data_IF_266848475910
#
_entry.id   IF_266848475910
#
_cell.length_a   1.000
_cell.length_b   1.000
_cell.length_c   1.000
_cell.angle_alpha   90.00
_cell.angle_beta   90.00
_cell.angle_gamma   90.00
#
_symmetry.space_group_name_H-M   'P 1'
#
loop_
_entity.id
_entity.type
_entity.pdbx_description
1 polymer ?
#
# COMPACT_ATOMS: atom_id res chain seq x y z
N UNK A 1 2.13 21.78 -9.75
CA UNK A 1 2.77 21.29 -10.28
C UNK A 1 2.44 20.45 -11.63
N UNK A 2 2.74 19.76 -12.83
CA UNK A 2 2.37 18.75 -13.51
C UNK A 2 2.11 17.13 -13.41
N UNK A 3 0.94 16.68 -13.42
CA UNK A 3 1.30 15.22 -13.36
C UNK A 3 1.35 14.54 -14.39
N UNK A 4 2.12 13.38 -14.25
CA UNK A 4 2.57 12.32 -15.53
C UNK A 4 1.15 11.73 -15.84
N UNK A 5 1.40 10.54 -17.09
CA UNK A 5 0.29 10.09 -17.42
C UNK A 5 0.33 8.95 -16.68
N UNK A 6 -0.70 8.24 -15.96
CA UNK A 6 -1.22 7.14 -15.32
C UNK A 6 -2.35 6.31 -15.56
N UNK A 7 -2.22 4.83 -15.69
CA UNK A 7 -4.09 4.55 -15.59
C UNK A 7 -4.25 3.50 -14.78
N UNK A 8 -5.75 2.89 -14.23
CA UNK A 8 -5.86 2.24 -13.55
C UNK A 8 -6.56 1.59 -14.27
N UNK A 9 -6.05 0.05 -14.19
CA UNK A 9 -7.16 -1.03 -14.77
C UNK A 9 -7.85 -1.60 -13.76
N UNK A 10 -9.13 -1.43 -13.51
CA UNK A 10 -9.78 -2.17 -12.46
C UNK A 10 -10.62 -3.22 -13.08
N UNK A 11 -10.46 -4.52 -11.88
CA UNK A 11 -12.03 -5.33 -12.12
C UNK A 11 -12.70 -5.55 -10.76
N UNK A 12 -14.10 -5.77 -11.13
CA UNK A 12 -14.78 -5.74 -10.08
C UNK A 12 -16.34 -6.82 -10.93
N UNK A 13 -16.89 -6.84 -9.58
CA UNK A 13 -18.59 -7.61 -10.06
C UNK A 13 -18.18 -8.90 -10.61
N UNK A 14 -16.93 -9.90 -9.75
CA UNK A 14 -16.73 -11.13 -10.47
C UNK A 14 -17.94 -12.07 -9.81
N UNK A 15 -18.11 -13.14 -10.85
CA UNK A 15 -18.99 -14.06 -10.28
C UNK A 15 -19.27 -15.02 -11.12
N UNK A 16 -19.32 -16.25 -10.78
CA UNK A 16 -19.09 -17.45 -11.86
C UNK A 16 -20.93 -18.34 -11.48
N UNK A 17 -21.37 -18.14 -12.80
CA UNK A 17 -22.09 -19.28 -13.07
C UNK A 17 -22.29 -20.64 -14.09
N UNK A 18 -22.81 -21.55 -13.36
CA UNK A 18 -22.97 -23.20 -14.05
C UNK A 18 -24.61 -23.09 -15.23
N UNK A 19 -24.51 -23.63 -16.10
CA UNK A 19 -25.69 -23.94 -16.79
C UNK A 19 -25.80 -25.46 -17.01
N UNK A 20 -26.77 -26.40 -16.30
CA UNK A 20 -26.76 -27.51 -17.06
C UNK A 20 -26.95 -27.92 -18.62
N UNK A 21 -26.19 -28.89 -19.30
CA UNK A 21 -26.93 -28.71 -20.72
C UNK A 21 -27.40 -30.02 -20.80
N UNK A 22 -27.59 -30.89 -19.48
CA UNK A 22 -28.99 -32.18 -20.41
C UNK A 22 -30.20 -32.07 -19.08
N UNK A 23 -31.39 -32.57 -19.63
CA UNK A 23 -31.76 -32.78 -18.59
C UNK A 23 -31.82 -34.21 -17.68
N UNK A 24 -31.20 -35.29 -17.99
CA UNK A 24 -30.71 -36.21 -17.36
C UNK A 24 -29.70 -36.21 -16.08
N UNK A 25 -28.98 -34.80 -16.27
CA UNK A 25 -27.70 -34.36 -15.02
C UNK A 25 -28.65 -34.23 -13.59
N UNK A 26 -28.48 -35.31 -12.96
CA UNK A 26 -29.01 -35.24 -11.66
C UNK A 26 -28.53 -33.66 -10.77
N UNK A 27 -29.47 -33.31 -10.40
CA UNK A 27 -29.26 -31.20 -9.98
C UNK A 27 -29.00 -31.31 -8.80
N UNK A 28 -28.93 -32.73 -7.83
CA UNK A 28 -28.71 -33.61 -6.37
C UNK A 28 -27.00 -33.54 -6.39
N UNK A 29 -26.03 -33.33 -7.54
CA UNK A 29 -24.37 -33.07 -7.07
C UNK A 29 -24.08 -31.97 -7.54
N UNK A 30 -24.80 -30.61 -7.24
CA UNK A 30 -24.82 -29.31 -7.53
C UNK A 30 -25.81 -28.45 -6.55
N UNK A 31 -26.49 -29.26 -5.74
CA UNK A 31 -27.17 -29.13 -4.38
C UNK A 31 -26.39 -29.80 -3.52
N UNK A 32 -26.09 -28.64 -2.39
CA UNK A 32 -25.83 -28.93 -1.27
C UNK A 32 -26.99 -29.79 -0.51
N UNK A 33 -27.10 -30.80 -0.29
CA UNK A 33 -27.73 -31.85 0.35
C UNK A 33 -28.04 -30.92 1.79
N UNK A 34 -29.47 -30.92 2.12
CA UNK A 34 -29.43 -29.96 3.14
C UNK A 34 -29.86 -32.10 4.24
N UNK A 35 -28.60 -32.21 4.52
CA UNK A 35 -28.85 -33.20 5.83
C UNK A 35 -27.04 -32.91 6.50
N UNK A 36 -27.26 -32.14 7.53
CA UNK A 36 -26.27 -32.90 8.90
C UNK A 36 -25.35 -33.17 8.23
N UNK A 37 -23.96 -32.99 7.60
CA UNK A 37 -22.59 -32.76 7.49
C UNK A 37 -22.05 -32.05 6.64
N UNK A 38 -21.16 -31.11 6.92
CA UNK A 38 -20.59 -29.87 5.76
C UNK A 38 -19.95 -31.16 5.08
N UNK A 39 -20.01 -30.94 3.50
CA UNK A 39 -18.86 -31.59 2.53
C UNK A 39 -18.40 -30.28 2.12
N UNK A 40 -16.99 -30.43 2.40
CA UNK A 40 -16.36 -29.00 1.94
C UNK A 40 -16.33 -28.16 1.10
N UNK A 41 -16.44 -27.34 1.23
CA UNK A 41 -17.65 -26.20 -0.22
C UNK A 41 -16.31 -26.25 -1.06
N UNK A 42 -15.93 -26.35 -2.75
CA UNK A 42 -15.67 -26.28 -3.26
C UNK A 42 -15.38 -24.52 -3.22
N UNK A 43 -14.16 -24.13 -3.56
CA UNK A 43 -13.82 -22.65 -3.41
C UNK A 43 -13.22 -22.84 -4.70
N UNK A 44 -13.70 -21.33 -5.81
CA UNK A 44 -13.57 -21.18 -6.56
C UNK A 44 -12.67 -19.70 -6.87
N UNK A 45 -11.76 -19.70 -7.71
CA UNK A 45 -10.67 -19.14 -7.76
C UNK A 45 -10.35 -18.30 -8.92
N UNK A 46 -10.12 -17.23 -9.45
CA UNK A 46 -9.81 -16.44 -10.80
C UNK A 46 -8.43 -16.16 -10.45
N UNK A 47 -7.36 -16.35 -11.33
CA UNK A 47 -6.26 -15.53 -11.57
C UNK A 47 -6.20 -14.65 -12.60
N UNK A 48 -6.36 -12.99 -12.65
CA UNK A 48 -6.28 -12.15 -13.66
C UNK A 48 -4.57 -11.85 -13.82
N UNK A 49 -4.16 -12.00 -15.02
CA UNK A 49 -3.45 -11.41 -15.48
C UNK A 49 -3.35 -10.77 -16.85
N UNK A 50 -2.14 -9.45 -16.55
CA UNK A 50 -2.17 -8.22 -17.72
C UNK A 50 -0.89 -8.16 -17.88
N UNK A 51 -0.73 -8.61 -19.12
CA UNK A 51 0.79 -8.72 -19.90
C UNK A 51 1.69 -8.98 -18.72
N UNK A 52 3.00 -8.57 -18.56
CA UNK A 52 4.09 -8.80 -17.78
C UNK A 52 3.66 -8.38 -16.37
N UNK A 53 2.55 -7.95 -15.53
CA UNK A 53 2.54 -7.34 -14.25
C UNK A 53 1.77 -8.90 -13.34
N UNK A 54 2.21 -8.84 -12.11
CA UNK A 54 1.91 -9.43 -11.25
C UNK A 54 0.54 -9.89 -11.04
N UNK A 55 0.46 -11.28 -11.52
CA UNK A 55 -1.14 -11.72 -11.33
C UNK A 55 -1.82 -11.78 -9.81
N UNK A 56 -2.96 -11.15 -10.09
CA UNK A 56 -3.98 -11.49 -9.13
C UNK A 56 -4.85 -12.69 -8.80
N UNK A 57 -4.65 -13.44 -7.49
CA UNK A 57 -5.53 -14.68 -7.52
C UNK A 57 -6.89 -13.88 -6.68
N UNK A 58 -7.74 -14.21 -6.92
CA UNK A 58 -9.21 -13.57 -6.07
C UNK A 58 -10.12 -14.71 -5.91
N UNK A 59 -11.08 -14.99 -5.19
CA UNK A 59 -11.95 -15.81 -4.42
C UNK A 59 -13.04 -15.33 -5.42
N UNK A 60 -13.80 -16.14 -6.04
CA UNK A 60 -15.33 -15.98 -6.72
C UNK A 60 -16.31 -16.24 -6.03
N UNK A 61 -17.30 -15.62 -5.90
CA UNK A 61 -18.53 -16.34 -5.45
C UNK A 61 -19.21 -17.51 -6.53
N UNK A 62 -20.07 -17.67 -6.44
CA UNK A 62 -21.00 -18.61 -7.67
C UNK A 62 -22.63 -18.16 -7.19
N UNK A 63 -22.89 -17.96 -8.68
CA UNK A 63 -24.49 -16.63 -8.81
C UNK A 63 -25.36 -17.73 -9.04
N UNK A 64 -26.37 -17.66 -8.06
CA UNK A 64 -27.66 -18.38 -8.49
C UNK A 64 -27.79 -18.12 -9.79
N UNK A 65 -28.22 -19.43 -10.80
CA UNK A 65 -29.27 -19.27 -11.45
C UNK A 65 -30.85 -18.79 -11.32
N UNK A 66 -31.42 -17.71 -12.05
CA UNK A 66 -32.53 -17.26 -12.30
C UNK A 66 -32.93 -16.14 -11.40
N UNK A 67 -31.50 -16.08 -10.33
CA UNK A 67 -31.31 -14.19 -9.97
C UNK A 67 -31.54 -13.51 -11.27
N UNK A 68 -32.25 -12.05 -10.66
CA UNK A 68 -32.45 -11.14 -11.60
C UNK A 68 -31.33 -9.87 -10.78
N UNK A 69 -30.97 -9.91 -9.62
CA UNK A 69 -29.90 -9.02 -9.32
C UNK A 69 -28.37 -9.43 -10.00
N UNK A 70 -28.22 -7.79 -10.05
CA UNK A 70 -26.88 -7.78 -10.66
C UNK A 70 -25.53 -7.95 -9.56
N UNK A 71 -24.27 -8.76 -9.83
CA UNK A 71 -23.16 -8.93 -8.91
C UNK A 71 -22.87 -7.40 -8.64
N UNK A 72 -22.21 -7.09 -7.39
CA UNK A 72 -22.00 -5.88 -7.15
C UNK A 72 -20.61 -5.02 -7.55
N UNK A 73 -21.12 -4.13 -8.27
CA UNK A 73 -19.64 -3.54 -8.99
C UNK A 73 -19.22 -2.40 -7.91
N UNK A 74 -19.60 -2.21 -6.76
CA UNK A 74 -18.97 -1.21 -5.80
C UNK A 74 -18.15 -1.85 -5.36
N UNK A 75 -17.26 -3.26 -4.94
CA UNK A 75 -16.33 -3.62 -4.88
C UNK A 75 -15.06 -3.63 -5.74
N UNK A 76 -13.97 -3.18 -6.16
CA UNK A 76 -13.22 -3.83 -6.59
C UNK A 76 -12.36 -4.43 -6.33
N UNK A 77 -12.23 -6.25 -6.90
CA UNK A 77 -12.01 -7.24 -6.38
C UNK A 77 -10.06 -7.12 -7.33
N UNK A 78 -9.87 -6.50 -8.49
CA UNK A 78 -8.23 -6.56 -8.60
C UNK A 78 -8.42 -5.17 -8.96
N UNK A 79 -7.07 -4.57 -9.09
CA UNK A 79 -6.46 -3.39 -9.97
C UNK A 79 -4.90 -3.64 -9.94
N UNK A 80 -4.36 -2.71 -11.51
CA UNK A 80 -3.59 -2.80 -12.23
C UNK A 80 -3.61 -1.38 -11.93
N UNK A 81 -1.92 -1.06 -11.85
CA UNK A 81 -1.15 0.18 -12.32
C UNK A 81 -0.67 0.26 -13.31
N UNK A 82 -0.38 1.36 -14.06
CA UNK A 82 0.26 1.34 -15.66
C UNK A 82 0.96 2.48 -15.76
N UNK A 83 1.91 2.52 -15.88
CA UNK A 83 2.79 3.88 -16.25
C UNK A 83 2.74 4.19 -18.13
N UNK A 84 3.33 5.10 -17.90
CA UNK A 84 3.46 5.05 -19.64
C UNK A 84 4.45 3.85 -20.48
N UNK A 85 5.24 3.46 -20.22
CA UNK A 85 5.45 2.76 -20.70
C UNK A 85 4.52 1.27 -20.71
N UNK A 86 3.94 0.57 -19.54
CA UNK A 86 2.94 -0.18 -19.62
C UNK A 86 1.64 0.49 -20.75
N UNK A 87 1.39 1.24 -20.86
CA UNK A 87 0.76 2.15 -21.03
C UNK A 87 0.95 1.74 -22.84
N UNK A 88 2.34 1.94 -23.09
CA UNK A 88 2.55 2.37 -24.47
C UNK A 88 2.63 0.62 -25.44
N UNK A 89 2.82 -0.39 -24.53
CA UNK A 89 2.67 -1.46 -24.95
C UNK A 89 1.17 -2.22 -25.05
N UNK A 90 0.44 -1.42 -24.31
CA UNK A 90 -1.05 -2.02 -24.37
C UNK A 90 -1.48 -1.33 -25.65
N UNK A 91 -1.08 -0.35 -26.39
CA UNK A 91 -1.47 -0.20 -27.60
C UNK A 91 -1.33 -0.68 -28.62
N UNK A 92 -1.88 -1.15 -29.65
CA UNK A 92 -1.81 -1.91 -30.68
C UNK A 92 -0.39 -1.49 -31.57
N UNK A 93 1.16 -2.23 -32.02
CA UNK A 93 1.38 -2.00 -32.82
C UNK A 93 0.78 -1.89 -34.02
N UNK A 94 1.14 -1.01 -35.19
CA UNK A 94 0.81 -1.52 -36.70
C UNK A 94 1.43 -2.43 -37.56
N UNK A 95 2.58 -2.67 -37.43
CA UNK A 95 3.38 -3.96 -37.49
C UNK A 95 3.44 -5.54 -36.98
N UNK A 96 3.07 -5.55 -35.89
CA UNK A 96 2.90 -6.08 -34.65
C UNK A 96 1.15 -7.06 -34.06
N UNK A 97 0.30 -7.44 -34.71
CA UNK A 97 -0.31 -8.26 -34.73
C UNK A 97 -0.89 -8.85 -33.22
N UNK A 98 -0.34 -8.49 -32.42
CA UNK A 98 -0.34 -9.27 -31.22
C UNK A 98 -1.08 -8.29 -30.13
N UNK A 99 -2.23 -8.27 -29.90
CA UNK A 99 -2.95 -7.72 -28.96
C UNK A 99 -3.34 -8.22 -27.79
N UNK A 100 -2.80 -6.80 -27.02
CA UNK A 100 -2.93 -7.14 -25.59
C UNK A 100 -3.89 -7.52 -24.45
N UNK A 101 -4.00 -8.74 -24.04
CA UNK A 101 -5.32 -9.78 -23.37
C UNK A 101 -4.89 -9.25 -22.14
N UNK A 102 -6.28 -8.62 -21.45
CA UNK A 102 -6.11 -9.20 -19.90
C UNK A 102 -7.06 -10.78 -20.09
N UNK A 103 -5.88 -11.61 -19.47
CA UNK A 103 -6.37 -13.33 -19.30
C UNK A 103 -6.90 -13.11 -18.06
N UNK A 104 -7.54 -13.72 -17.92
CA UNK A 104 -8.78 -14.70 -17.30
C UNK A 104 -8.54 -16.10 -17.03
N UNK A 105 -8.55 -16.52 -16.11
CA UNK A 105 -8.00 -18.13 -15.59
C UNK A 105 -8.30 -17.95 -14.42
N UNK A 106 -10.02 -19.44 -14.49
CA UNK A 106 -10.35 -20.09 -13.83
C UNK A 106 -10.17 -21.32 -12.96
N UNK A 107 -10.11 -21.22 -11.70
CA UNK A 107 -10.08 -22.53 -11.30
C UNK A 107 -10.76 -23.17 -10.30
N UNK A 108 -10.90 -23.92 -10.00
CA UNK A 108 -11.96 -25.07 -9.02
C UNK A 108 -10.76 -25.37 -8.17
N UNK A 109 -10.60 -25.20 -6.78
CA UNK A 109 -10.06 -25.86 -5.49
C UNK A 109 -10.81 -27.30 -5.19
N UNK A 110 -10.12 -28.48 -5.27
CA UNK A 110 -10.31 -29.72 -5.13
C UNK A 110 -9.33 -29.90 -3.35
N UNK A 111 -10.48 -29.98 -2.89
CA UNK A 111 -9.54 -30.51 -1.68
C UNK A 111 -9.19 -32.05 -1.71
N UNK A 112 -7.99 -32.10 -0.97
CA UNK A 112 -7.16 -33.62 -1.61
C UNK A 112 -7.70 -33.87 -0.39
N UNK A 113 -8.77 -35.11 -0.71
CA UNK A 113 -9.16 -36.37 0.32
C UNK A 113 -7.72 -37.00 1.16
N UNK A 114 -6.85 -36.98 0.65
CA UNK A 114 -5.74 -37.61 1.51
C UNK A 114 -4.85 -37.38 2.22
N UNK A 115 -5.23 -36.37 2.88
CA UNK A 115 -4.16 -35.91 4.06
C UNK A 115 -5.38 -35.92 5.36
N UNK A 116 -4.53 -36.77 6.07
CA UNK A 116 -5.03 -36.80 7.37
C UNK A 116 -5.15 -36.20 8.10
N UNK A 117 -6.07 -35.88 8.87
CA UNK A 117 -6.18 -34.98 10.09
C UNK A 117 -5.71 -35.47 11.46
N UNK A 118 -4.09 -35.04 11.60
CA UNK A 118 -3.26 -35.46 12.77
C UNK A 118 -2.13 -34.59 12.87
N UNK A 119 -2.34 -33.40 14.08
CA UNK A 119 -2.02 -32.70 14.79
C UNK A 119 -2.63 -31.82 15.61
N UNK A 120 -2.87 -32.31 16.66
CA UNK A 120 -2.88 -31.03 17.62
C UNK A 120 -2.55 -30.19 17.81
N UNK A 121 -2.69 -28.88 18.11
CA UNK A 121 -1.65 -27.74 18.15
C UNK A 121 -2.25 -26.99 17.79
N UNK A 122 -2.39 -24.81 18.11
CA UNK A 122 -2.45 -24.15 18.07
C UNK A 122 -2.59 -23.27 16.39
N UNK A 123 -1.17 -23.78 15.60
CA UNK A 123 -0.51 -23.45 14.50
C UNK A 123 -0.77 -24.33 13.44
N UNK A 124 -0.97 -24.20 12.46
CA UNK A 124 -0.55 -24.89 10.89
C UNK A 124 -1.16 -25.94 11.03
N UNK A 125 -2.00 -25.97 9.43
CA UNK A 125 -2.73 -26.90 8.31
C UNK A 125 -2.28 -26.16 7.53
N UNK A 126 -1.36 -26.81 6.74
CA UNK A 126 -1.84 -26.58 5.17
C UNK A 126 -1.90 -27.54 4.37
N UNK A 127 -3.25 -27.58 4.43
CA UNK A 127 -4.13 -27.75 3.22
C UNK A 127 -3.76 -27.72 1.71
N UNK A 128 -3.03 -29.52 1.52
CA UNK A 128 -2.84 -28.64 -0.09
C UNK A 128 -4.10 -29.05 -0.61
N UNK A 129 -4.28 -27.67 -1.21
CA UNK A 129 -5.55 -28.54 -2.20
C UNK A 129 -4.93 -28.34 -4.01
N UNK A 130 -5.75 -29.06 -4.70
CA UNK A 130 -5.26 -29.39 -6.28
C UNK A 130 -6.33 -27.99 -6.29
N UNK A 131 -5.30 -27.55 -7.97
CA UNK A 131 -6.41 -26.44 -8.60
C UNK A 131 -6.20 -27.16 -9.80
N UNK A 132 -7.74 -27.23 -10.17
CA UNK A 132 -8.57 -28.24 -11.50
C UNK A 132 -8.93 -26.47 -12.48
N UNK A 133 -8.29 -26.15 -13.69
CA UNK A 133 -8.45 -25.17 -14.27
C UNK A 133 -10.27 -25.54 -14.78
N UNK A 134 -10.74 -24.62 -14.64
CA UNK A 134 -12.09 -24.42 -15.79
C UNK A 134 -12.31 -24.24 -17.30
N UNK A 135 -11.45 -22.87 -17.39
CA UNK A 135 -11.12 -22.78 -18.23
C UNK A 135 -10.45 -20.98 -18.27
N UNK A 136 -10.51 -20.48 -19.33
CA UNK A 136 -9.61 -19.32 -19.69
C UNK A 136 -10.59 -18.45 -20.54
N UNK A 137 -10.26 -17.02 -20.18
CA UNK A 137 -11.01 -15.87 -21.21
C UNK A 137 -9.38 -14.35 -21.09
N UNK A 138 -9.45 -14.87 -23.03
CA UNK A 138 -8.93 -13.54 -23.53
C UNK A 138 -9.79 -12.50 -23.64
N UNK A 139 -9.74 -10.86 -22.80
CA UNK A 139 -10.21 -10.24 -23.02
C UNK A 139 -9.47 -9.10 -23.79
N UNK A 140 -9.56 -9.23 -25.24
CA UNK A 140 -9.15 -7.83 -25.56
C UNK A 140 -8.66 -6.40 -24.86
N UNK A 141 -7.82 -5.97 -24.90
CA UNK A 141 -7.74 -4.29 -24.24
C UNK A 141 -7.89 -3.12 -25.42
N UNK A 142 -8.22 -2.54 -25.27
CA UNK A 142 -8.94 -1.81 -26.77
C UNK A 142 -7.89 -0.80 -27.32
N UNK A 143 -7.76 -0.54 -28.57
CA UNK A 143 -6.83 -0.03 -29.28
C UNK A 143 -6.96 1.34 -28.79
N UNK A 144 -7.94 1.79 -28.26
CA UNK A 144 -8.38 3.38 -27.62
C UNK A 144 -6.95 3.51 -26.76
N UNK A 145 -7.06 3.01 -25.77
CA UNK A 145 -5.86 3.55 -24.88
C UNK A 145 -5.02 4.28 -25.08
N UNK A 146 -4.73 4.47 -26.46
CA UNK A 146 -3.43 5.30 -26.83
C UNK A 146 -4.12 7.04 -27.03
N UNK A 147 -5.50 7.34 -26.75
CA UNK A 147 -6.11 8.37 -26.58
C UNK A 147 -7.16 8.50 -25.65
N UNK A 148 -6.86 8.20 -24.44
CA UNK A 148 -7.35 7.84 -23.35
C UNK A 148 -7.61 9.48 -22.58
N UNK A 149 -9.05 9.80 -22.77
CA UNK A 149 -8.98 11.38 -22.42
C UNK A 149 -9.86 11.02 -21.14
N UNK A 150 -10.81 9.82 -21.23
CA UNK A 150 -11.78 10.05 -20.06
C UNK A 150 -11.74 8.06 -19.88
N UNK A 151 -12.56 7.56 -18.59
CA UNK A 151 -12.54 6.24 -18.53
C UNK A 151 -13.05 5.43 -19.55
N UNK A 152 -12.04 3.90 -19.67
CA UNK A 152 -12.65 3.73 -20.99
C UNK A 152 -13.13 1.97 -20.64
N UNK A 153 -14.55 1.39 -20.95
CA UNK A 153 -14.82 0.34 -20.08
C UNK A 153 -14.76 -0.98 -21.22
N UNK A 154 -14.10 -1.76 -20.78
CA UNK A 154 -13.05 -3.00 -21.53
C UNK A 154 -14.35 -4.00 -22.10
N UNK A 155 -15.12 -4.40 -20.57
CA UNK A 155 -15.87 -5.40 -20.81
C UNK A 155 -17.04 -4.93 -19.33
N UNK A 156 -17.95 -5.27 -19.48
CA UNK A 156 -19.45 -5.44 -18.51
C UNK A 156 -20.13 -6.58 -19.03
N UNK A 157 -20.38 -7.07 -17.77
CA UNK A 157 -21.93 -8.31 -18.51
C UNK A 157 -21.35 -9.94 -17.91
N UNK A 158 -21.97 -10.98 -18.70
CA UNK A 158 -21.75 -12.04 -18.67
C UNK A 158 -20.53 -12.58 -19.48
N UNK A 159 -19.72 -13.09 -19.44
CA UNK A 159 -18.64 -13.34 -21.08
C UNK A 159 -18.77 -15.23 -20.46
N UNK A 160 -19.08 -16.25 -21.86
CA UNK A 160 -18.76 -17.13 -21.80
C UNK A 160 -17.64 -18.00 -22.10
N UNK A 161 -17.14 -18.99 -20.60
CA UNK A 161 -16.14 -19.17 -20.80
C UNK A 161 -15.72 -20.90 -21.35
N UNK A 162 -16.89 -21.38 -21.62
CA UNK A 162 -16.65 -22.75 -22.30
C UNK A 162 -17.36 -23.47 -21.75
N UNK A 163 -17.45 -24.84 -22.05
CA UNK A 163 -18.42 -26.26 -21.08
C UNK A 163 -16.97 -26.85 -20.09
N UNK A 164 -17.90 -26.82 -18.84
CA UNK A 164 -16.55 -27.84 -17.51
C UNK A 164 -17.82 -29.06 -17.48
N UNK A 165 -17.53 -30.03 -16.60
CA UNK A 165 -18.29 -31.19 -16.79
C UNK A 165 -19.48 -31.45 -16.96
N UNK A 166 -19.97 -30.88 -18.39
CA UNK A 166 -20.83 -31.23 -19.18
C UNK A 166 -21.84 -29.60 -19.20
N UNK A 167 -21.40 -28.61 -18.27
CA UNK A 167 -22.38 -27.43 -17.66
C UNK A 167 -21.72 -26.55 -18.56
N UNK A 168 -22.69 -25.66 -19.23
CA UNK A 168 -22.08 -24.14 -20.01
C UNK A 168 -21.54 -23.54 -18.40
N UNK A 169 -20.44 -22.42 -18.75
CA UNK A 169 -19.66 -22.37 -18.08
C UNK A 169 -19.75 -20.62 -18.20
N UNK A 170 -20.39 -19.65 -17.25
CA UNK A 170 -20.41 -18.41 -17.33
C UNK A 170 -19.64 -17.67 -16.30
N UNK A 171 -18.83 -16.44 -16.84
CA UNK A 171 -18.20 -15.61 -15.81
C UNK A 171 -18.51 -14.08 -16.14
N UNK A 172 -19.11 -13.62 -14.97
CA UNK A 172 -19.27 -11.69 -15.04
C UNK A 172 -18.28 -11.32 -14.50
N UNK A 173 -17.68 -10.28 -15.08
CA UNK A 173 -16.91 -9.01 -14.38
C UNK A 173 -17.08 -7.92 -15.68
N UNK A 174 -16.69 -6.72 -14.54
CA UNK A 174 -16.36 -5.47 -15.35
C UNK A 174 -14.82 -5.17 -15.44
N UNK A 175 -14.45 -4.88 -16.10
CA UNK A 175 -13.39 -4.83 -16.14
C UNK A 175 -13.41 -3.17 -17.19
N UNK A 176 -12.91 -2.33 -16.35
CA UNK A 176 -12.66 -0.76 -16.81
C UNK A 176 -10.66 0.18 -16.49
N UNK A 177 -10.75 0.91 -17.27
CA UNK A 177 -9.52 1.92 -17.21
C UNK A 177 -9.67 3.04 -16.88
N UNK A 178 -9.40 3.52 -15.86
CA UNK A 178 -9.65 5.05 -15.32
C UNK A 178 -8.35 5.76 -15.71
N UNK A 179 -8.10 6.99 -15.92
CA UNK A 179 -6.98 8.15 -15.20
C UNK A 179 -6.77 8.07 -14.16
N UNK A 180 -5.52 8.15 -13.99
CA UNK A 180 -4.81 8.05 -12.98
C UNK A 180 -3.34 8.67 -12.38
N UNK A 181 -3.78 9.90 -13.14
CA UNK A 181 -2.79 10.84 -12.99
C UNK A 181 -1.67 11.21 -11.89
N UNK A 182 -0.28 11.21 -11.36
CA UNK A 182 0.52 11.12 -10.63
C UNK A 182 1.76 11.81 -10.85
N UNK A 183 2.35 12.89 -9.08
CA UNK A 183 2.96 13.61 -9.34
C UNK A 183 4.44 12.53 -9.19
N UNK A 184 5.81 12.74 -9.47
CA UNK A 184 6.85 12.10 -9.16
C UNK A 184 7.84 13.10 -8.83
N UNK A 185 7.80 12.53 -7.54
CA UNK A 185 9.07 13.24 -6.76
C UNK A 185 10.23 12.73 -6.17
N UNK A 186 11.30 13.10 -5.94
CA UNK A 186 12.66 12.76 -5.90
C UNK A 186 13.45 13.91 -4.64
N UNK A 187 13.79 13.21 -3.76
CA UNK A 187 15.09 13.60 -3.38
C UNK A 187 16.18 14.29 -3.62
N UNK A 188 17.00 15.07 -4.05
CA UNK A 188 18.23 15.09 -4.72
C UNK A 188 19.32 14.51 -4.31
N UNK A 189 19.29 13.92 -3.12
CA UNK A 189 20.20 13.22 -2.39
C UNK A 189 19.90 12.82 -1.88
N UNK A 190 20.85 11.91 -0.91
CA UNK A 190 19.84 11.04 0.75
C UNK A 190 19.57 11.65 1.38
N UNK A 191 18.37 11.27 2.43
CA UNK A 191 17.45 12.15 3.18
C UNK A 191 18.23 12.51 4.56
N UNK A 192 19.34 12.04 4.95
CA UNK A 192 20.36 12.01 6.02
C UNK A 192 21.44 13.38 5.34
N UNK A 193 21.51 13.75 3.88
CA UNK A 193 22.19 14.81 3.95
C UNK A 193 21.38 16.08 3.78
N UNK A 194 20.70 16.40 4.66
CA UNK A 194 19.71 17.34 3.47
C UNK A 194 19.42 17.74 2.35
N UNK A 195 19.07 16.89 1.45
CA UNK A 195 18.56 17.44 0.01
C UNK A 195 17.53 18.29 -0.23
N UNK A 196 17.23 18.78 -1.47
CA UNK A 196 16.06 19.26 -1.92
C UNK A 196 15.42 18.46 -2.40
N UNK A 197 13.85 18.00 -2.47
CA UNK A 197 13.15 17.83 -3.02
C UNK A 197 12.70 18.08 -4.61
N UNK A 198 12.93 17.72 -5.06
CA UNK A 198 12.39 17.82 -6.84
C UNK A 198 11.27 17.23 -7.41
N UNK A 199 10.45 17.78 -8.21
CA UNK A 199 9.19 17.53 -9.00
C UNK A 199 9.81 17.25 -10.31
N UNK A 200 9.37 16.03 -10.59
CA UNK A 200 10.12 15.43 -11.94
C UNK A 200 8.94 15.58 -13.43
N UNK A 201 9.22 16.23 -14.04
CA UNK A 201 8.65 16.38 -15.22
C UNK A 201 9.34 15.81 -16.36
N UNK A 202 9.01 15.06 -16.94
CA UNK A 202 9.98 14.07 -18.01
C UNK A 202 11.33 13.96 -17.82
N UNK A 203 12.43 15.16 -18.53
CA UNK A 203 13.58 15.55 -17.90
C UNK A 203 13.84 16.53 -17.17
N UNK A 204 12.57 17.67 -17.03
CA UNK A 204 12.74 18.59 -15.81
C UNK A 204 12.73 18.22 -14.68
N UNK A 205 13.87 18.55 -14.14
CA UNK A 205 13.77 18.47 -12.58
C UNK A 205 13.89 20.04 -11.84
N UNK A 206 12.75 20.58 -10.95
CA UNK A 206 12.50 21.96 -10.61
C UNK A 206 12.45 21.14 -8.83
N UNK A 207 13.35 22.04 -8.03
CA UNK A 207 12.96 22.31 -6.45
C UNK A 207 11.80 22.78 -5.97
N UNK A 208 11.25 21.82 -4.94
CA UNK A 208 9.84 22.51 -4.88
C UNK A 208 10.18 22.24 -2.98
N UNK A 209 11.01 21.72 -1.92
CA UNK A 209 10.98 21.52 -0.99
C UNK A 209 12.44 21.66 -0.55
N UNK A 210 12.50 22.23 0.50
CA UNK A 210 14.23 21.69 1.16
C UNK A 210 14.02 20.99 2.58
N UNK A 211 14.99 19.98 2.68
CA UNK A 211 14.98 19.22 3.76
C UNK A 211 16.12 19.30 4.63
N UNK A 212 15.94 18.91 5.97
CA UNK A 212 16.63 19.21 7.17
C UNK A 212 16.62 18.18 7.54
N UNK A 213 17.45 17.50 7.86
CA UNK A 213 17.67 16.18 9.17
C UNK A 213 19.07 16.66 10.23
N UNK A 214 18.14 16.72 11.38
CA UNK A 214 18.88 16.83 12.43
C UNK A 214 18.57 15.21 13.44
N UNK A 215 19.92 15.19 14.29
CA UNK A 215 20.58 13.84 14.95
C UNK A 215 20.44 14.41 16.48
N UNK A 216 19.00 14.63 17.01
CA UNK A 216 18.70 15.00 18.84
C UNK A 216 19.66 14.69 19.33
N UNK A 217 20.76 14.97 20.39
CA UNK A 217 21.85 14.57 21.67
C UNK A 217 19.70 14.88 22.37
N UNK A 218 20.13 13.59 23.67
CA UNK A 218 19.36 13.77 24.51
C UNK A 218 19.16 15.16 25.37
N UNK A 219 18.49 15.61 25.50
CA UNK A 219 18.05 17.05 25.92
C UNK A 219 18.42 18.46 25.15
N UNK A 220 17.18 18.89 24.93
CA UNK A 220 17.34 20.49 25.01
C UNK A 220 17.50 21.64 23.84
N UNK A 221 18.43 21.46 23.02
CA UNK A 221 18.96 21.88 22.19
C UNK A 221 18.55 21.98 20.46
N UNK A 222 17.82 21.52 20.03
CA UNK A 222 17.30 21.19 18.62
C UNK A 222 15.94 21.72 18.26
N UNK A 223 15.17 22.83 19.61
CA UNK A 223 14.03 23.80 19.06
C UNK A 223 14.51 25.26 19.32
N UNK A 224 15.56 25.11 19.99
CA UNK A 224 15.94 26.53 20.54
C UNK A 224 16.37 28.00 19.54
N UNK A 225 16.14 27.57 18.21
CA UNK A 225 16.39 28.55 17.59
C UNK A 225 15.43 28.67 16.70
N UNK A 226 13.96 29.02 17.28
CA UNK A 226 13.06 29.71 16.25
C UNK A 226 11.54 29.88 16.57
N UNK A 227 11.26 28.46 16.73
CA UNK A 227 9.77 28.01 16.83
C UNK A 227 9.58 27.36 17.94
N UNK A 228 9.08 27.63 19.35
CA UNK A 228 8.73 26.61 20.30
C UNK A 228 7.33 25.93 20.40
N UNK A 229 7.32 24.75 20.41
CA UNK A 229 6.15 24.10 20.08
C UNK A 229 6.77 22.61 20.39
N UNK A 230 7.35 21.86 21.61
CA UNK A 230 7.60 21.10 21.97
C UNK A 230 8.65 20.73 23.26
N UNK A 231 8.02 21.34 24.13
CA UNK A 231 8.68 21.45 25.56
C UNK A 231 8.57 20.70 26.83
N UNK A 232 7.47 20.07 26.54
CA UNK A 232 6.71 18.86 27.47
C UNK A 232 7.02 16.87 27.09
N UNK A 233 8.31 16.96 27.67
CA UNK A 233 8.31 15.44 27.67
C UNK A 233 9.73 14.78 28.75
N UNK A 234 9.38 15.09 30.36
CA UNK A 234 10.10 14.27 31.22
C UNK A 234 9.74 12.71 31.49
N UNK A 235 10.40 11.84 31.18
CA UNK A 235 9.89 10.39 31.23
C UNK A 235 11.35 9.83 31.56
N UNK A 236 11.99 10.08 32.60
CA UNK A 236 13.51 8.97 32.69
C UNK A 236 13.33 8.06 32.53
N UNK A 237 14.47 7.43 32.14
CA UNK A 237 14.78 5.85 32.77
C UNK A 237 16.36 5.87 32.29
N UNK A 238 17.45 6.19 33.14
CA UNK A 238 18.73 5.91 32.86
C UNK A 238 18.86 4.11 32.86
N UNK A 239 19.04 3.44 31.32
CA UNK A 239 19.63 2.16 31.44
C UNK A 239 21.10 2.51 31.46
N UNK A 240 21.46 1.30 32.46
CA UNK A 240 23.10 1.05 32.48
C UNK A 240 24.13 1.32 31.08
N UNK A 241 25.15 1.43 31.50
CA UNK A 241 26.37 2.09 30.29
C UNK A 241 26.84 0.70 29.61
N UNK A 242 26.20 0.46 29.01
CA UNK A 242 27.05 -0.70 27.57
C UNK A 242 26.88 0.04 26.48
N UNK A 243 28.76 0.28 26.09
CA UNK A 243 29.16 1.21 25.24
C UNK A 243 28.83 0.93 23.96
N UNK A 244 28.50 -0.50 24.01
CA UNK A 244 28.73 -0.72 22.47
C UNK A 244 27.48 -1.18 21.31
N UNK A 245 26.07 -1.09 22.26
CA UNK A 245 24.57 -0.85 21.80
C UNK A 245 23.93 0.36 21.87
N UNK A 246 24.62 1.15 21.74
CA UNK A 246 23.83 2.86 21.84
C UNK A 246 22.59 2.40 20.93
N UNK A 247 21.11 2.76 21.40
CA UNK A 247 20.18 2.88 20.72
C UNK A 247 20.19 3.99 19.95
N UNK A 248 19.78 4.00 18.68
CA UNK A 248 19.34 5.17 17.60
C UNK A 248 18.26 5.18 17.97
N UNK A 249 18.01 7.00 18.51
CA UNK A 249 17.35 7.73 18.71
C UNK A 249 17.30 9.23 18.09
N UNK A 250 16.18 10.10 18.53
CA UNK A 250 16.30 11.56 17.87
C UNK A 250 16.41 11.97 16.58
N UNK A 251 16.20 10.92 15.82
CA UNK A 251 16.45 11.67 14.04
C UNK A 251 14.93 12.27 13.82
N UNK A 252 14.98 13.68 13.48
CA UNK A 252 14.30 14.32 12.82
C UNK A 252 13.85 14.78 11.70
N UNK A 253 13.63 14.59 10.58
CA UNK A 253 13.48 15.21 9.77
C UNK A 253 12.55 16.49 9.63
N UNK A 254 12.96 17.95 8.56
CA UNK A 254 11.89 18.76 8.54
C UNK A 254 12.07 19.09 7.11
N UNK A 255 10.57 19.54 6.51
CA UNK A 255 10.83 19.82 5.16
C UNK A 255 10.25 21.03 5.36
N UNK A 256 10.92 21.76 4.17
CA UNK A 256 10.28 23.35 4.43
C UNK A 256 10.14 23.96 2.72
N UNK A 257 9.23 24.46 2.60
CA UNK A 257 8.74 25.56 1.47
C UNK A 257 9.91 26.05 0.67
N UNK A 258 9.29 26.56 -0.57
CA UNK A 258 10.35 27.79 -1.28
C UNK A 258 10.39 28.60 -0.38
N UNK A 259 9.32 29.19 0.62
CA UNK A 259 9.70 30.76 1.44
C UNK A 259 10.93 29.94 2.87
N UNK A 260 10.93 28.47 3.02
CA UNK A 260 12.00 28.46 4.36
C UNK A 260 10.61 28.36 5.61
N UNK A 261 9.39 28.22 5.37
CA UNK A 261 8.35 27.92 5.79
C UNK A 261 8.13 26.40 6.45
N UNK A 262 8.26 25.55 7.52
CA UNK A 262 8.20 24.56 7.70
C UNK A 262 7.10 23.94 7.44
N UNK A 263 7.03 22.58 6.96
CA UNK A 263 5.34 22.22 5.82
C UNK A 263 5.09 20.83 6.56
N UNK A 264 6.41 19.87 6.94
CA UNK A 264 6.18 18.61 7.41
C UNK A 264 7.46 18.28 7.96
N UNK A 265 7.51 17.10 8.83
CA UNK A 265 8.06 16.25 9.70
C UNK A 265 7.92 15.10 9.81
N UNK A 266 8.96 14.78 9.58
CA UNK A 266 9.30 12.88 10.29
C UNK A 266 10.11 13.08 11.99
N UNK A 267 9.44 12.33 13.05
CA UNK A 267 10.35 12.62 14.18
C UNK A 267 10.43 11.34 14.95
N UNK A 268 11.42 10.77 15.12
CA UNK A 268 11.66 9.34 15.77
C UNK A 268 10.75 9.40 17.24
N UNK A 269 9.66 8.69 17.43
CA UNK A 269 9.06 8.48 18.78
C UNK A 269 9.48 7.58 19.26
N UNK A 270 9.53 6.37 18.75
CA UNK A 270 9.76 5.18 19.38
C UNK A 270 11.57 4.73 19.14
N UNK A 271 12.48 4.75 19.96
CA UNK A 271 13.86 4.57 19.82
C UNK A 271 14.33 3.36 19.39
N UNK A 272 14.80 3.23 18.11
CA UNK A 272 15.29 1.81 17.58
C UNK A 272 16.02 0.88 18.47
N UNK A 273 16.01 -0.12 18.82
CA UNK A 273 17.06 -0.64 20.20
C UNK A 273 16.77 -1.99 19.74
N UNK A 274 17.88 -3.21 20.39
CA UNK A 274 17.88 -4.45 19.63
C UNK A 274 16.71 -4.71 20.69
N UNK A 275 16.46 -6.12 20.37
CA UNK A 275 15.76 -7.37 21.34
C UNK A 275 16.78 -8.06 22.35
N UNK A 276 15.77 -8.62 22.71
CA UNK A 276 16.62 -9.18 24.01
C UNK A 276 17.38 -10.23 23.61
N UNK A 277 18.34 -10.73 23.50
CA UNK A 277 19.39 -11.63 23.39
C UNK A 277 19.07 -11.61 21.94
N UNK A 278 19.24 -10.08 21.19
CA UNK A 278 19.66 -9.96 19.38
C UNK A 278 20.27 -8.74 19.42
N UNK A 279 20.83 -9.05 17.91
CA UNK A 279 21.42 -7.45 17.65
C UNK A 279 20.63 -6.63 16.43
N UNK A 280 19.29 -7.11 16.68
CA UNK A 280 18.09 -6.50 15.60
C UNK A 280 16.78 -5.85 16.45
N UNK A 281 16.55 -4.70 15.70
CA UNK A 281 14.95 -4.30 16.00
C UNK A 281 14.02 -5.87 15.64
N UNK A 282 13.10 -6.29 16.62
CA UNK A 282 12.24 -7.24 16.20
C UNK A 282 10.89 -6.44 15.69
N UNK A 283 9.45 -7.48 15.35
CA UNK A 283 8.49 -7.05 15.53
C UNK A 283 7.39 -6.77 16.67
N UNK A 284 8.33 -7.61 17.98
CA UNK A 284 7.92 -7.23 19.29
C UNK A 284 8.39 -6.40 19.75
N UNK A 285 9.31 -5.24 19.16
CA UNK A 285 9.58 -4.29 19.83
C UNK A 285 9.97 -3.09 18.48
N UNK A 286 8.78 -2.33 17.43
CA UNK A 286 9.45 -1.82 16.46
C UNK A 286 9.66 -0.42 17.40
N UNK A 287 10.72 0.02 16.51
CA UNK A 287 11.26 1.26 16.51
C UNK A 287 10.30 2.13 15.72
N UNK A 288 9.69 3.41 15.96
CA UNK A 288 8.48 4.65 15.58
C UNK A 288 8.88 5.65 15.05
N UNK A 289 8.47 6.46 13.78
CA UNK A 289 8.30 7.54 13.73
C UNK A 289 6.95 8.17 13.68
N UNK A 290 7.20 9.48 13.94
CA UNK A 290 5.58 10.37 14.15
C UNK A 290 5.60 11.24 12.83
N UNK A 291 4.88 11.23 11.81
CA UNK A 291 4.97 12.23 10.49
C UNK A 291 3.75 13.30 10.80
N UNK A 292 4.31 14.45 10.87
CA UNK A 292 3.40 15.72 11.30
C UNK A 292 3.17 15.99 9.97
N UNK A 293 2.13 16.85 9.83
CA UNK A 293 2.15 18.20 9.08
C UNK A 293 2.01 19.46 9.85
N UNK A 294 2.24 20.99 9.17
CA UNK A 294 1.98 21.86 9.88
C UNK A 294 0.49 22.38 9.97
N UNK A 295 0.23 22.99 11.14
CA UNK A 295 -1.00 23.30 11.23
C UNK A 295 -1.69 24.58 10.45
N UNK A 296 -2.66 25.16 10.01
CA UNK A 296 -2.91 25.93 9.20
C UNK A 296 -2.97 27.59 9.90
N UNK A 297 -2.40 27.67 10.99
CA UNK A 297 -2.47 28.95 11.56
C UNK A 297 -0.93 29.85 11.54
N UNK A 298 -0.09 28.83 10.95
CA UNK A 298 1.13 29.51 10.34
C UNK A 298 1.90 29.76 11.73
N UNK A 299 1.81 29.61 12.81
CA UNK A 299 2.31 29.45 14.48
C UNK A 299 2.67 28.40 15.02
N UNK A 300 3.72 27.52 14.51
CA UNK A 300 4.77 26.23 14.72
C UNK A 300 3.79 25.23 15.55
N UNK A 301 2.25 25.26 15.47
CA UNK A 301 1.59 24.09 15.21
C UNK A 301 1.81 23.17 14.58
N UNK A 302 2.28 21.82 15.13
CA UNK A 302 2.26 20.62 14.83
C UNK A 302 1.58 19.84 14.70
N UNK A 303 0.52 19.12 13.82
CA UNK A 303 -0.39 17.78 13.71
C UNK A 303 0.06 16.98 13.39
N UNK A 304 -0.17 15.93 14.74
CA UNK A 304 -0.05 14.33 13.98
C UNK A 304 -0.93 14.02 12.70
N UNK A 305 -0.40 13.39 12.00
CA UNK A 305 -0.85 12.89 10.82
C UNK A 305 -0.60 11.34 10.65
N UNK A 306 0.07 10.56 11.08
CA UNK A 306 0.58 8.93 10.97
C UNK A 306 2.15 8.84 11.69
N UNK A 307 1.75 7.31 11.89
CA UNK A 307 2.59 6.79 12.60
C UNK A 307 3.34 5.78 11.90
N UNK A 308 4.70 5.71 11.79
CA UNK A 308 5.38 4.78 11.15
C UNK A 308 6.29 3.27 11.83
N UNK A 309 5.88 2.16 12.45
CA UNK A 309 6.22 1.43 12.66
C UNK A 309 7.44 0.54 11.62
N UNK A 310 8.69 0.96 12.45
CA UNK A 310 9.78 -0.11 11.42
C UNK A 310 10.42 -1.53 12.23
N UNK A 311 10.37 -2.61 11.65
CA UNK A 311 11.09 -3.63 12.59
C UNK A 311 12.07 -4.71 11.08
N UNK A 312 12.89 -5.09 12.22
CA UNK A 312 14.00 -6.70 10.96
C UNK A 312 12.57 -7.43 11.25
N UNK A 313 12.72 -8.35 9.88
CA UNK A 313 11.81 -9.57 9.86
C UNK A 313 12.59 -10.34 10.29
N UNK A 314 12.63 -11.78 10.97
CA UNK A 314 13.14 -12.55 11.25
C UNK A 314 12.37 -13.99 10.34
N UNK A 315 12.93 -14.89 9.42
CA UNK A 315 12.64 -15.65 9.05
C UNK A 315 13.08 -15.93 7.74
N UNK A 316 12.37 -16.46 6.41
CA UNK A 316 12.96 -17.23 5.33
C UNK A 316 12.88 -15.72 4.45
N UNK A 317 11.83 -14.68 4.40
CA UNK A 317 11.40 -13.08 3.85
C UNK A 317 11.95 -12.45 4.89
N UNK A 318 13.44 -12.88 5.02
CA UNK A 318 14.55 -10.98 5.51
C UNK A 318 14.29 -9.59 5.26
N UNK A 319 14.19 -9.03 5.60
CA UNK A 319 13.41 -7.66 5.37
C UNK A 319 13.56 -6.82 6.31
N UNK A 320 13.02 -5.63 5.82
CA UNK A 320 12.43 -4.08 6.61
C UNK A 320 10.91 -4.45 6.84
N UNK A 321 10.35 -4.87 7.86
CA UNK A 321 8.71 -4.53 8.10
C UNK A 321 8.35 -3.06 8.51
N UNK A 322 7.52 -2.73 7.76
CA UNK A 322 7.04 -1.30 8.04
C UNK A 322 5.78 -1.42 8.00
N UNK A 323 5.28 -0.42 9.10
CA UNK A 323 3.52 -0.78 9.26
C UNK A 323 3.15 1.00 9.43
N UNK A 324 2.33 1.68 8.40
CA UNK A 324 1.84 2.78 8.74
C UNK A 324 0.37 3.33 9.20
N UNK A 325 -0.18 3.62 10.06
CA UNK A 325 -1.11 4.13 10.70
C UNK A 325 -1.64 5.24 10.49
N UNK A 326 -2.61 5.66 9.71
CA UNK A 326 -3.30 6.95 9.40
C UNK A 326 -3.87 7.42 11.27
N UNK A 327 -3.81 9.17 11.71
CA UNK A 327 -4.33 9.39 12.71
C UNK A 327 -5.78 9.52 12.67
N UNK A 328 -6.57 9.61 13.55
CA UNK A 328 -8.30 10.03 13.53
C UNK A 328 -7.96 12.00 13.50
N UNK A 329 -7.90 12.37 12.82
CA UNK A 329 -8.75 14.03 13.43
C UNK A 329 -9.41 14.49 14.65
N UNK A 330 -8.88 15.13 15.36
CA UNK A 330 -9.09 15.63 16.91
C UNK A 330 -9.03 14.55 17.99
N UNK A 331 -8.14 13.88 17.83
CA UNK A 331 -7.82 12.85 18.77
C UNK A 331 -6.30 13.88 19.49
N UNK A 332 -6.11 14.58 20.64
CA UNK A 332 -5.10 14.49 21.12
C UNK A 332 -4.10 13.32 21.58
N UNK A 333 -2.79 13.99 21.71
CA UNK A 333 -1.26 13.06 22.02
C UNK A 333 -1.89 11.30 22.60
N UNK A 334 -2.93 11.53 23.49
CA UNK A 334 -2.88 10.42 24.43
C UNK A 334 -3.97 9.25 23.95
N UNK A 335 -4.63 9.34 22.89
CA UNK A 335 -5.24 8.07 22.36
C UNK A 335 -4.52 7.54 21.08
N UNK A 336 -3.43 6.60 20.82
CA UNK A 336 -3.24 6.12 20.28
C UNK A 336 -4.17 4.83 19.43
N UNK A 337 -4.56 4.50 20.45
CA UNK A 337 -5.32 3.10 20.41
C UNK A 337 -6.76 3.10 19.85
N UNK A 338 -7.52 3.93 19.94
CA UNK A 338 -8.96 4.55 19.35
C UNK A 338 -9.37 4.96 18.36
N UNK A 339 -8.90 5.28 16.96
CA UNK A 339 -8.95 5.88 15.90
C UNK A 339 -7.90 5.68 15.06
N UNK A 340 -7.02 5.08 15.41
CA UNK A 340 -5.87 4.65 14.62
C UNK A 340 -6.13 3.90 12.94
N UNK A 341 -5.92 3.98 12.07
CA UNK A 341 -6.59 3.45 10.55
C UNK A 341 -5.07 2.67 9.96
N UNK A 342 -4.93 1.32 9.87
CA UNK A 342 -4.20 1.02 9.24
C UNK A 342 -4.02 1.01 7.81
N UNK A 343 -2.96 1.66 7.37
CA UNK A 343 -3.14 2.19 6.26
C UNK A 343 -1.60 1.41 5.22
N UNK A 344 -1.07 1.04 5.41
CA UNK A 344 -0.14 0.08 5.24
C UNK A 344 0.80 -0.90 5.64
N UNK A 345 0.68 -2.48 5.64
CA UNK A 345 1.67 -2.75 5.79
C UNK A 345 2.60 -3.47 5.11
N UNK A 346 4.46 -3.83 4.75
CA UNK A 346 4.67 -4.58 4.02
C UNK A 346 5.88 -4.80 4.25
N UNK A 347 6.51 -5.90 3.72
CA UNK A 347 8.04 -6.39 3.92
C UNK A 347 8.87 -6.30 2.76
N UNK A 348 9.95 -5.11 3.28
CA UNK A 348 10.97 -4.14 1.75
C UNK A 348 12.47 -5.47 2.15
N UNK A 349 12.30 -5.98 1.42
CA UNK A 349 13.47 -6.78 0.80
C UNK A 349 14.88 -5.96 1.68
N UNK A 350 15.35 -6.51 2.39
CA UNK A 350 16.81 -5.36 3.12
C UNK A 350 17.84 -4.49 2.19
N UNK A 351 18.30 -6.54 1.14
CA UNK A 351 19.24 -6.36 0.41
C UNK A 351 18.94 -5.67 -1.12
N UNK A 352 17.76 -5.98 -1.67
CA UNK A 352 17.48 -5.57 -3.20
C UNK A 352 16.90 -4.37 -3.08
N UNK A 353 16.15 -4.00 -1.61
CA UNK A 353 15.29 -2.61 -1.46
C UNK A 353 13.59 -3.15 -2.41
N UNK A 354 12.85 -2.41 -2.25
CA UNK A 354 11.57 -2.51 -3.07
C UNK A 354 10.63 -1.41 -2.84
N UNK A 355 9.45 -1.21 -3.38
CA UNK A 355 8.54 -0.21 -3.22
C UNK A 355 7.86 -0.38 -1.46
N UNK A 356 7.28 0.74 -1.00
CA UNK A 356 6.19 0.78 0.04
C UNK A 356 5.38 1.58 -0.66
N UNK A 357 4.22 1.04 0.02
CA UNK A 357 3.24 1.40 -1.02
C UNK A 357 1.64 1.70 0.08
N UNK A 358 1.12 2.85 -0.60
CA UNK A 358 -0.32 3.15 0.20
C UNK A 358 -1.29 2.58 -1.09
N UNK A 359 -2.53 1.67 -0.78
CA UNK A 359 -3.47 1.86 -1.61
C UNK A 359 -5.14 1.48 -0.75
N UNK A 360 -5.84 2.56 -1.02
CA UNK A 360 -7.06 3.08 -0.32
C UNK A 360 -8.22 1.53 -0.74
N UNK A 361 -7.95 0.93 -1.66
CA UNK A 361 -8.46 -0.11 -2.23
C UNK A 361 -8.46 -1.22 -1.85
N UNK A 362 -7.39 -1.32 -1.18
CA UNK A 362 -6.68 -2.73 -0.37
C UNK A 362 -6.93 -2.77 0.70
N UNK A 363 -7.48 -1.70 1.65
CA UNK A 363 -8.12 -1.62 2.81
C UNK A 363 -9.65 -2.37 3.15
N UNK A 364 -9.57 -3.77 3.47
CA UNK A 364 -11.28 -3.86 4.66
C UNK A 364 -11.06 -3.01 5.42
N UNK A 365 -11.90 -2.40 6.26
CA UNK A 365 -12.06 -2.20 7.63
C UNK A 365 -12.89 -4.15 8.21
N UNK A 366 -12.49 -4.32 8.90
CA UNK A 366 -12.92 -5.72 9.68
C UNK A 366 -14.34 -5.43 10.49
N UNK A 367 -14.84 -4.36 10.52
CA UNK A 367 -16.18 -3.88 11.22
C UNK A 367 -16.49 -2.79 10.22
N UNK A 368 -17.80 -3.32 9.90
CA UNK A 368 -18.90 -1.97 8.84
C UNK A 368 -19.28 -0.77 10.00
N UNK A 369 -18.33 0.19 9.87
CA UNK A 369 -19.19 1.47 10.68
C UNK A 369 -19.87 1.96 10.17
N UNK A 370 -21.48 1.56 10.68
CA UNK A 370 -22.81 2.63 10.29
C UNK A 370 -22.82 3.83 10.21
N UNK A 371 -22.93 4.71 9.48
CA UNK A 371 -22.96 5.86 8.43
C UNK A 371 -24.30 5.97 9.03
N UNK A 372 -24.66 7.19 9.74
CA UNK A 372 -26.02 7.79 9.93
C UNK A 372 -25.87 9.20 9.08
N UNK A 373 -26.54 9.72 8.01
CA UNK A 373 -26.45 10.82 7.63
C UNK A 373 -27.01 11.60 7.99
N UNK A 374 -26.43 13.09 8.38
CA UNK A 374 -26.17 14.01 8.66
C UNK A 374 -25.80 15.15 7.98
N UNK A 375 -26.32 16.05 7.09
CA UNK A 375 -25.76 17.18 6.11
C UNK A 375 -25.46 18.28 6.99
N UNK A 376 -24.66 19.11 7.08
CA UNK A 376 -24.24 19.96 7.20
C UNK A 376 -22.68 20.66 6.49
N UNK A 377 -23.11 22.02 5.93
CA UNK A 377 -21.81 22.75 4.93
C UNK A 377 -20.52 23.01 5.36
N UNK A 378 -19.93 23.24 4.40
CA UNK A 378 -18.41 23.83 3.83
C UNK A 378 -17.47 23.98 5.17
N UNK A 379 -16.23 23.33 5.22
CA UNK A 379 -14.75 23.90 5.45
C UNK A 379 -14.00 23.96 4.59
N UNK A 380 -12.74 24.47 4.46
CA UNK A 380 -11.49 23.88 3.43
C UNK A 380 -10.90 23.52 4.41
N UNK A 381 -10.42 21.98 3.78
CA UNK A 381 -9.29 21.28 4.53
C UNK A 381 -9.38 20.05 4.59
N UNK A 382 -10.18 19.67 4.13
CA UNK A 382 -10.47 17.51 4.51
C UNK A 382 -9.81 16.78 4.18
N UNK A 383 -9.00 16.60 4.28
CA UNK A 383 -8.00 15.32 4.06
C UNK A 383 -9.02 14.38 4.31
N UNK A 384 -10.16 13.88 4.19
CA UNK A 384 -10.90 12.61 4.24
C UNK A 384 -10.81 12.04 3.53
N UNK A 385 -10.21 10.82 3.84
CA UNK A 385 -10.42 8.93 3.49
C UNK A 385 -12.11 8.99 3.21
N UNK A 386 -12.92 9.87 2.70
CA UNK A 386 -14.31 10.17 2.71
C UNK A 386 -14.59 8.68 1.96
N UNK A 387 -15.25 7.61 3.08
CA UNK A 387 -15.82 6.68 3.04
C UNK A 387 -17.58 6.62 2.77
N UNK A 388 -17.49 7.69 2.15
CA UNK A 388 -19.13 8.03 1.98
C UNK A 388 -19.57 8.87 0.18
N UNK A 389 -18.95 8.99 -0.47
CA UNK A 389 -18.52 9.00 -1.90
C UNK A 389 -18.98 7.65 -2.46
N UNK A 390 -19.33 7.46 -3.58
CA UNK A 390 -19.58 6.41 -4.76
C UNK A 390 -18.38 5.80 -4.76
N UNK A 391 -17.92 4.72 -4.15
CA UNK A 391 -16.86 3.31 -4.39
C UNK A 391 -15.85 3.94 -5.47
N UNK A 392 -15.69 4.93 -6.53
CA UNK A 392 -15.05 4.94 -7.87
C UNK A 392 -13.68 5.60 -6.79
N UNK A 393 -13.95 6.08 -5.83
CA UNK A 393 -12.05 6.68 -5.41
C UNK A 393 -11.29 6.01 -5.05
N UNK A 394 -11.41 4.78 -4.34
CA UNK A 394 -10.61 3.87 -3.49
C UNK A 394 -9.14 3.51 -4.71
N UNK A 395 -8.16 3.31 -4.38
CA UNK A 395 -7.15 3.21 -5.23
C UNK A 395 -6.17 3.80 -4.58
N UNK A 396 -4.56 3.88 -5.86
CA UNK A 396 -3.56 4.29 -5.69
C UNK A 396 -3.39 5.76 -4.68
N UNK A 397 -2.29 5.50 -3.70
CA UNK A 397 -2.25 6.56 -2.71
C UNK A 397 -0.87 7.56 -3.28
N UNK A 398 0.11 5.86 -2.56
CA UNK A 398 1.45 6.47 -3.21
C UNK A 398 2.13 5.48 -3.05
N UNK A 399 3.50 5.39 -3.77
CA UNK A 399 4.37 4.61 -3.91
C UNK A 399 5.84 5.13 -3.68
N UNK A 400 6.69 4.15 -2.63
CA UNK A 400 7.96 4.89 -2.09
C UNK A 400 8.87 3.76 -2.77
N UNK A 401 10.19 4.61 -3.78
CA UNK A 401 11.21 3.28 -3.81
C UNK A 401 12.09 3.43 -2.92
N UNK A 402 12.49 2.47 -2.05
CA UNK A 402 13.74 2.29 -1.01
C UNK A 402 14.71 1.47 -1.60
N UNK A 403 15.75 1.99 -1.56
CA UNK A 403 17.01 1.14 -1.48
C UNK A 403 17.59 0.52 -1.04
N UNK A 404 17.57 -0.80 -1.07
CA UNK A 404 18.62 -1.81 -0.04
C UNK A 404 19.98 -2.10 0.33
N UNK A 405 20.54 -2.21 1.42
CA UNK A 405 21.86 -2.22 1.94
C UNK A 405 23.16 -2.43 0.47
N UNK A 406 22.85 -3.37 -0.34
CA UNK A 406 23.97 -3.86 -1.54
C UNK A 406 24.01 -2.67 -2.56
N UNK A 407 23.17 -1.64 -2.80
CA UNK A 407 23.05 -1.04 -3.73
C UNK A 407 23.69 0.72 -3.62
N UNK A 408 24.09 1.10 -4.90
CA UNK A 408 24.83 2.71 -4.20
C UNK A 408 23.56 3.11 -3.88
N UNK A 409 23.18 4.15 -2.97
CA UNK A 409 22.56 4.80 -2.31
C UNK A 409 22.35 5.58 -3.68
N UNK A 410 20.85 5.68 -3.62
CA UNK A 410 19.78 6.05 -4.75
C UNK A 410 18.77 6.86 -3.98
N UNK A 411 18.57 8.02 -3.75
CA UNK A 411 17.61 8.40 -3.10
C UNK A 411 15.91 8.39 -3.68
N UNK A 412 15.52 8.32 -2.60
CA UNK A 412 13.99 7.49 -2.54
C UNK A 412 13.47 8.84 -3.87
N UNK A 413 12.52 7.85 -4.50
CA UNK A 413 11.64 8.19 -5.57
C UNK A 413 10.08 7.91 -5.23
N UNK A 414 9.53 8.95 -5.01
CA UNK A 414 8.28 8.71 -5.00
C UNK A 414 6.84 9.07 -6.18
N UNK A 415 5.87 8.20 -6.12
CA UNK A 415 4.95 8.64 -7.14
C UNK A 415 3.53 9.24 -6.01
N UNK A 416 2.71 9.94 -6.23
CA UNK A 416 1.60 10.48 -5.59
C UNK A 416 0.60 10.47 -6.64
N UNK A 417 -0.75 9.66 -5.66
CA UNK A 417 -1.46 10.11 -7.21
C UNK A 417 -2.29 11.69 -6.65
N UNK A 418 -2.49 12.34 -8.23
CA UNK A 418 -2.85 13.60 -8.15
C UNK A 418 -4.41 13.84 -7.43
N UNK A 419 -5.24 13.10 -7.65
CA UNK A 419 -6.98 13.37 -6.54
C UNK A 419 -6.04 13.61 -5.01
N UNK A 420 -5.32 13.20 -4.41
CA UNK A 420 -4.97 13.09 -2.91
C UNK A 420 -4.01 14.06 -2.78
N UNK A 421 -3.79 15.02 -3.54
CA UNK A 421 -2.97 16.12 -3.30
C UNK A 421 -3.77 17.48 -3.48
N UNK A 422 -4.03 18.68 -2.59
CA UNK A 422 -4.81 19.94 -2.69
C UNK A 422 -4.08 20.60 -3.40
N UNK A 423 -3.44 20.90 -2.67
CA UNK A 423 -1.81 21.78 -2.32
C UNK A 423 -0.60 21.14 -2.71
N UNK A 424 0.57 22.00 -2.69
CA UNK A 424 1.48 21.41 -2.57
C UNK A 424 2.51 20.76 -1.61
N UNK A 425 2.32 20.90 -0.28
CA UNK A 425 2.23 21.16 1.56
C UNK A 425 1.45 19.30 1.49
N UNK A 426 0.70 18.91 0.88
CA UNK A 426 0.02 18.00 1.17
C UNK A 426 1.16 17.02 0.91
N UNK A 427 1.73 17.46 -0.41
CA UNK A 427 2.88 15.89 -0.91
C UNK A 427 3.59 15.88 -0.22
N UNK A 428 4.86 17.16 0.77
CA UNK A 428 5.34 17.28 1.49
C UNK A 428 5.24 16.38 2.89
N UNK A 429 4.15 16.10 2.88
CA UNK A 429 4.07 14.81 4.24
C UNK A 429 3.90 13.38 3.74
N UNK A 430 3.86 13.27 2.60
CA UNK A 430 4.26 12.11 1.84
C UNK A 430 5.26 12.03 1.61
N UNK A 431 6.20 13.20 1.22
CA UNK A 431 8.06 12.87 1.01
C UNK A 431 8.45 12.36 2.79
N UNK A 432 8.01 12.93 3.38
CA UNK A 432 8.22 13.11 4.76
C UNK A 432 7.88 11.51 5.57
N UNK A 433 6.73 10.88 5.27
CA UNK A 433 7.18 9.64 5.17
C UNK A 433 7.99 8.63 4.61
N UNK A 434 7.83 8.90 2.95
CA UNK A 434 8.99 8.49 2.73
C UNK A 434 10.43 7.90 2.86
N UNK A 435 10.92 9.41 3.44
CA UNK A 435 12.12 10.20 4.11
C UNK A 435 12.43 8.76 5.52
N UNK A 436 11.06 8.58 6.16
CA UNK A 436 11.26 7.90 7.37
C UNK A 436 11.19 6.02 7.13
N UNK A 437 10.70 5.60 5.84
CA UNK A 437 10.79 4.54 5.56
C UNK A 437 12.53 4.56 4.72
N UNK A 438 12.93 4.88 4.15
CA UNK A 438 14.30 5.10 3.56
C UNK A 438 15.43 5.03 5.14
N UNK A 439 15.22 6.23 6.09
CA UNK A 439 15.98 6.29 7.03
C UNK A 439 15.93 5.14 7.84
N UNK A 440 14.33 4.26 8.01
CA UNK A 440 14.35 3.06 8.58
C UNK A 440 14.72 1.68 8.72
N UNK A 441 15.80 1.84 7.16
CA UNK A 441 16.61 0.66 6.46
C UNK A 441 18.41 1.04 7.25
N UNK A 442 18.56 2.23 7.20
CA UNK A 442 19.62 2.30 8.26
C UNK A 442 19.24 2.09 9.74
N UNK A 443 18.17 2.58 10.15
CA UNK A 443 18.11 2.30 11.61
C UNK A 443 17.50 1.16 11.84
N UNK A 444 17.27 -0.16 11.44
CA UNK A 444 17.09 -1.14 11.44
C UNK A 444 18.19 -2.46 11.20
N UNK A 445 19.63 -1.72 10.64
CA UNK A 445 20.51 -2.32 10.54
C UNK A 445 20.98 -3.24 11.95
N UNK A 446 21.79 -4.25 11.82
CA UNK A 446 22.22 -5.08 12.74
C UNK A 446 22.86 -3.50 13.90
N UNK A 447 23.15 -3.98 15.43
CA UNK A 447 23.68 -2.95 16.22
C UNK A 447 25.08 -3.02 15.54
N UNK A 448 25.51 -4.59 15.88
CA UNK A 448 26.92 -4.66 15.42
C UNK A 448 27.47 -4.26 14.28
N UNK A 449 26.68 -3.34 13.28
CA UNK A 449 26.66 -2.34 12.08
C UNK A 449 27.09 -1.18 12.50
N UNK A 450 28.19 -0.59 12.26
CA UNK A 450 28.44 0.85 11.88
C UNK A 450 27.59 1.83 11.42
N UNK A 451 26.81 2.44 11.32
CA UNK A 451 26.18 3.61 10.23
C UNK A 451 27.38 4.34 9.72
N UNK A 452 27.05 4.39 8.75
CA UNK A 452 28.16 5.33 7.72
C UNK A 452 28.17 7.25 8.35
N UNK A 453 29.10 7.89 7.46
CA UNK A 453 29.77 8.89 8.19
C UNK A 453 28.77 10.34 8.18
N UNK A 454 28.06 9.58 7.40
CA UNK A 454 26.81 10.57 7.68
C UNK A 454 25.53 10.66 8.67
N UNK A 455 25.56 9.74 9.27
CA UNK A 455 24.95 9.45 10.85
C UNK A 455 26.25 9.82 11.89
N UNK A 456 27.38 9.82 11.78
CA UNK A 456 28.33 10.39 12.85
C UNK A 456 28.16 11.59 13.01
N UNK A 457 28.44 11.97 14.38
CA UNK A 457 28.35 13.53 14.55
C UNK A 457 29.51 14.21 14.61
N UNK A 458 29.75 15.19 13.58
CA UNK A 458 30.70 16.37 13.56
C UNK A 458 31.25 16.50 15.11
N UNK A 459 31.18 16.21 15.81
CA UNK A 459 31.95 16.55 17.22
C UNK A 459 33.10 17.44 16.61
N UNK A 460 32.42 18.83 16.20
CA UNK A 460 33.45 20.04 16.04
C UNK A 460 33.91 20.34 17.26
N UNK A 461 35.03 21.03 17.22
CA UNK A 461 35.91 20.97 18.60
C UNK A 461 35.80 22.37 19.58
#
# INVERSE_FOLDING_TARGET
MEPRRFARLSVAAVALRFFPSCPSFDAGNILCPSSTLIPAKCAYTCTIQLYDLEAQTISVPLWPLGSKAEPDSSQVSASFYLDEPAMAKLVPLPRIAKKSHLRILLYESIPDASTCISCWGPNAVSVRSRRKCIGKLNVPVSSDMANLKTGLQIHQGWASVGHYKSCKVEFHFTARVDLDPRYILQFDAEPELSPQIVHIQGSIRQPIFTCKFTRGRSRGDALDRGHGVLRDWEGGHKFARDRDKKPRKGWLLLIYDLSGSPVAAASMITPFVPSLGSDIVSRANPGAWLIMRAGPCGGGSWKPWGKLEAWREKGPKKGLGCRFQLMGEGCGMASFNKYDILVSETIINSRKGGSFFIDSGRFKPETPISASPVDSPHSSGDFCFNLGGPLVDCGFVMSANVHGERRPAKPPSVQLAMRHISCIEDAAVFMALAAAVDLSMYACLPFSKKLGKNFEENDDP
#
